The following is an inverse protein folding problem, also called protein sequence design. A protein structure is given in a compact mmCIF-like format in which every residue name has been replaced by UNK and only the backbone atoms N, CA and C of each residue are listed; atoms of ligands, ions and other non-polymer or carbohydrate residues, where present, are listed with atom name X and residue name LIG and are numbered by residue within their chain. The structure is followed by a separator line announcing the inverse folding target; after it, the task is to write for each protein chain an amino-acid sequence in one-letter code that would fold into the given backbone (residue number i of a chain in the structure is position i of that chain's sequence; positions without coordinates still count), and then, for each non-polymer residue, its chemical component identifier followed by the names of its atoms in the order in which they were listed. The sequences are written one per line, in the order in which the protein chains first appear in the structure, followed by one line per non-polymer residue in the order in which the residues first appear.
data_IF_537743832569
#
_entry.id   IF_537743832569
#
_cell.length_a   1.000
_cell.length_b   1.000
_cell.length_c   1.000
_cell.angle_alpha   90.00
_cell.angle_beta   90.00
_cell.angle_gamma   90.00
#
_symmetry.space_group_name_H-M   'P 1'
#
loop_
_entity.id
_entity.type
_entity.pdbx_description
1 polymer ?
#
# COMPACT_ATOMS: atom_id res chain seq x y z
N UNK A 1 -17.70 14.70 -10.73
CA UNK A 1 -17.01 14.31 -9.21
C UNK A 1 -16.55 13.23 -9.54
N UNK A 2 -15.65 12.78 -9.99
CA UNK A 2 -14.81 11.79 -9.69
C UNK A 2 -13.37 11.45 -10.07
N UNK A 3 -12.73 12.42 -10.96
CA UNK A 3 -11.26 12.09 -11.38
C UNK A 3 -10.43 12.51 -10.56
N UNK A 4 -10.00 12.23 -9.11
CA UNK A 4 -9.51 12.92 -8.06
C UNK A 4 -8.86 11.45 -7.65
N UNK A 5 -10.02 10.89 -6.99
CA UNK A 5 -10.05 9.68 -6.03
C UNK A 5 -9.30 8.39 -6.52
N UNK A 6 -10.23 8.11 -7.98
CA UNK A 6 -8.92 6.86 -8.58
C UNK A 6 -7.47 7.28 -9.45
N UNK A 7 -7.29 8.43 -8.93
CA UNK A 7 -5.41 8.63 -9.20
C UNK A 7 -4.77 8.36 -7.83
N UNK A 8 -5.59 8.54 -6.85
CA UNK A 8 -5.01 7.97 -5.41
C UNK A 8 -4.94 6.65 -5.50
N UNK A 9 -6.13 6.15 -5.63
CA UNK A 9 -6.08 4.29 -5.68
C UNK A 9 -5.52 3.45 -6.74
N UNK A 10 -5.04 4.32 -7.69
CA UNK A 10 -4.19 3.74 -8.60
C UNK A 10 -2.53 4.10 -8.45
N UNK A 11 -2.31 5.06 -7.86
CA UNK A 11 -1.06 4.85 -7.00
C UNK A 11 -0.75 4.19 -5.79
N UNK A 12 -1.72 3.86 -5.33
CA UNK A 12 -1.72 2.70 -4.10
C UNK A 12 -1.00 1.43 -4.72
N UNK A 13 -2.04 0.95 -5.87
CA UNK A 13 -2.16 0.14 -6.79
C UNK A 13 -0.51 -0.15 -7.34
N UNK A 14 0.16 0.83 -7.72
CA UNK A 14 1.36 0.91 -8.88
C UNK A 14 2.44 0.85 -7.41
N UNK A 15 1.96 1.19 -6.14
CA UNK A 15 2.78 1.14 -5.21
C UNK A 15 3.10 -0.12 -4.70
N UNK A 16 1.71 -0.91 -4.78
CA UNK A 16 1.35 -2.56 -4.27
C UNK A 16 2.55 -3.15 -4.97
N UNK A 17 2.24 -2.97 -6.67
CA UNK A 17 2.98 -3.59 -7.95
C UNK A 17 4.40 -3.77 -7.68
N UNK A 18 5.05 -2.13 -7.24
CA UNK A 18 6.55 -2.17 -7.23
C UNK A 18 6.90 -2.86 -6.33
N UNK A 19 6.42 -3.01 -4.74
CA UNK A 19 6.61 -3.52 -3.86
C UNK A 19 6.91 -5.21 -3.96
N UNK A 20 5.74 -5.80 -4.22
CA UNK A 20 5.88 -6.87 -5.13
C UNK A 20 6.41 -7.50 -5.51
N UNK A 21 6.93 -6.75 -7.06
CA UNK A 21 8.27 -6.97 -7.96
C UNK A 21 9.58 -6.84 -7.52
N UNK A 22 9.90 -6.02 -6.25
CA UNK A 22 10.98 -5.96 -5.39
C UNK A 22 11.14 -6.98 -4.51
N UNK A 23 10.22 -7.76 -4.67
CA UNK A 23 10.17 -8.83 -3.76
C UNK A 23 9.62 -8.78 -1.81
N UNK A 24 9.02 -8.10 -1.51
CA UNK A 24 8.12 -7.63 -0.54
C UNK A 24 6.86 -8.62 -0.62
N UNK A 25 6.46 -8.91 0.69
CA UNK A 25 5.09 -9.62 0.61
C UNK A 25 4.71 -8.09 1.52
N UNK A 26 2.90 -7.92 0.65
CA UNK A 26 2.23 -7.45 1.14
C UNK A 26 1.38 -7.81 2.59
N UNK A 27 1.19 -7.06 3.31
CA UNK A 27 0.86 -8.05 4.41
C UNK A 27 -0.63 -7.27 4.66
N UNK A 28 -0.13 -6.01 4.99
CA UNK A 28 -1.64 -5.33 4.75
C UNK A 28 -1.88 -3.90 3.84
N UNK A 29 -3.15 -3.31 3.49
CA UNK A 29 -3.46 -2.23 2.66
C UNK A 29 -4.40 -1.34 3.33
N UNK A 30 -4.44 -0.32 3.13
CA UNK A 30 -5.37 0.69 3.76
C UNK A 30 -5.65 0.22 5.05
N UNK A 31 -4.78 -0.29 5.95
CA UNK A 31 -4.42 -0.01 7.63
C UNK A 31 -4.72 0.87 8.70
N UNK A 32 -5.93 0.80 9.30
CA UNK A 32 -6.49 2.27 10.24
C UNK A 32 -6.43 1.48 11.56
N UNK A 33 -6.02 2.12 12.83
CA UNK A 33 -5.58 1.88 14.00
C UNK A 33 -5.94 3.70 14.71
N UNK A 34 -7.36 3.37 15.58
CA UNK A 34 -7.67 4.75 16.10
C UNK A 34 -7.50 5.87 15.40
N UNK A 35 -6.84 6.71 15.64
CA UNK A 35 -5.98 7.90 14.25
C UNK A 35 -5.17 7.38 13.38
N UNK A 36 -4.93 6.86 13.27
CA UNK A 36 -3.71 6.71 12.92
C UNK A 36 -3.74 5.42 11.88
N UNK A 37 -3.16 5.87 10.27
CA UNK A 37 -3.96 5.32 9.14
C UNK A 37 -2.04 4.72 8.77
N UNK A 38 -2.58 3.39 7.97
CA UNK A 38 -1.07 2.76 7.16
C UNK A 38 -1.54 2.76 5.67
N UNK A 39 -0.95 3.40 4.79
CA UNK A 39 -1.50 2.87 3.06
C UNK A 39 -1.23 1.54 3.03
N UNK A 40 0.08 1.07 3.20
CA UNK A 40 0.67 -0.27 2.82
C UNK A 40 1.60 -0.93 4.06
N UNK A 41 1.21 -1.99 4.64
CA UNK A 41 2.52 -2.67 5.58
C UNK A 41 3.05 -3.96 4.66
N UNK A 42 4.19 -3.81 4.32
CA UNK A 42 4.81 -4.70 3.08
C UNK A 42 6.11 -5.36 4.12
N UNK A 43 6.17 -6.46 3.65
CA UNK A 43 7.66 -7.17 4.40
C UNK A 43 8.42 -7.73 3.58
N UNK A 44 9.94 -7.65 4.05
CA UNK A 44 10.78 -8.09 2.89
C UNK A 44 11.77 -8.80 3.95
N UNK A 45 11.73 -10.26 3.68
CA UNK A 45 12.40 -10.97 4.52
C UNK A 45 12.61 -11.26 5.72
N UNK A 46 13.38 -10.42 7.08
CA UNK A 46 13.16 -9.80 8.15
C UNK A 46 12.98 -8.76 8.54
N UNK A 47 13.18 -8.13 7.69
CA UNK A 47 12.61 -6.21 7.40
C UNK A 47 11.15 -5.54 7.33
N UNK A 48 10.68 -5.11 8.35
CA UNK A 48 9.12 -4.64 8.07
C UNK A 48 9.19 -3.10 8.22
#
# INVERSE_FOLDING_TARGET
MADHNDLGKFGEELAVDFLQQNGYEILETNWVFQKAEIDIIAQKENIL
#
